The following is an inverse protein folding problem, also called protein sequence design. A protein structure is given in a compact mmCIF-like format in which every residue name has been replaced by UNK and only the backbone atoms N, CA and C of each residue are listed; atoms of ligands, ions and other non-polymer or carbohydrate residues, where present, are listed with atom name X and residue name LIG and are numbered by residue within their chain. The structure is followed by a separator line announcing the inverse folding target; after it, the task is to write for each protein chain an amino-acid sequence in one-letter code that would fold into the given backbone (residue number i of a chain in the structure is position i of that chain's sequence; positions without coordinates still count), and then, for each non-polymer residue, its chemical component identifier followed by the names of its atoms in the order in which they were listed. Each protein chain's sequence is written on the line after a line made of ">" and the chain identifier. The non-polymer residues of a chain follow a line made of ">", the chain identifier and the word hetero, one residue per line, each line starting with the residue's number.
data_IF_862341542954
#
_entry.id   IF_862341542954
#
_cell.length_a   1.000
_cell.length_b   1.000
_cell.length_c   1.000
_cell.angle_alpha   90.00
_cell.angle_beta   90.00
_cell.angle_gamma   90.00
#
_symmetry.space_group_name_H-M   'P 1'
#
loop_
_entity.id
_entity.type
_entity.pdbx_description
1 polymer ?
#
# COMPACT_ATOMS: atom_id res chain seq x y z
N UNK A 1 -10.00 28.90 75.24
CA UNK A 1 -10.29 27.58 75.79
C UNK A 1 -11.13 26.59 75.31
N UNK A 2 -11.20 25.61 74.53
CA UNK A 2 -11.51 25.47 73.48
C UNK A 2 -12.16 25.99 71.94
N UNK A 3 -11.48 25.78 70.83
CA UNK A 3 -11.53 24.14 70.16
C UNK A 3 -13.06 24.25 69.52
N UNK A 4 -12.50 23.87 67.80
CA UNK A 4 -13.32 22.89 67.07
C UNK A 4 -14.68 22.56 66.80
N UNK A 5 -14.86 23.07 65.21
CA UNK A 5 -15.35 21.80 64.54
C UNK A 5 -15.35 22.49 62.58
N UNK A 6 -14.65 23.19 62.23
CA UNK A 6 -14.52 21.91 60.92
C UNK A 6 -15.80 21.73 60.10
N UNK A 7 -15.61 23.05 58.63
CA UNK A 7 -15.39 22.49 57.01
C UNK A 7 -15.17 20.78 56.35
N UNK A 8 -16.35 21.26 55.99
CA UNK A 8 -16.57 20.47 54.92
C UNK A 8 -17.37 21.06 53.42
N UNK A 9 -16.18 21.65 52.59
CA UNK A 9 -16.43 22.01 51.53
C UNK A 9 -15.04 22.40 50.55
N UNK A 10 -14.97 21.78 49.55
CA UNK A 10 -13.98 22.12 48.24
C UNK A 10 -13.12 20.34 48.35
N UNK A 11 -14.05 19.36 47.64
CA UNK A 11 -12.87 18.43 47.05
C UNK A 11 -13.46 17.78 45.96
N UNK A 12 -14.01 18.71 45.11
CA UNK A 12 -14.50 18.45 43.70
C UNK A 12 -13.46 19.32 42.85
N UNK A 13 -12.67 19.21 41.98
CA UNK A 13 -12.12 19.89 41.04
C UNK A 13 -10.56 19.63 40.40
N UNK A 14 -10.31 18.26 40.92
CA UNK A 14 -8.60 18.40 40.55
C UNK A 14 -8.82 16.74 39.85
N UNK A 15 -10.42 16.09 39.10
CA UNK A 15 -10.37 14.74 38.46
C UNK A 15 -10.58 15.00 36.72
N UNK A 16 -11.25 16.47 36.60
CA UNK A 16 -11.59 17.03 35.52
C UNK A 16 -10.31 16.90 34.27
N UNK A 17 -9.10 17.71 35.03
CA UNK A 17 -8.29 17.91 33.54
C UNK A 17 -7.55 16.84 32.84
N UNK A 18 -7.75 15.51 34.24
CA UNK A 18 -6.32 14.57 33.89
C UNK A 18 -7.54 13.69 33.05
N UNK A 19 -8.73 13.73 33.11
CA UNK A 19 -9.52 12.66 32.15
C UNK A 19 -10.01 13.41 30.97
N UNK A 20 -10.12 14.64 30.45
CA UNK A 20 -9.57 15.34 29.31
C UNK A 20 -8.70 15.11 28.79
N UNK A 21 -7.01 14.92 29.34
CA UNK A 21 -5.96 15.04 28.59
C UNK A 21 -5.56 13.43 28.85
N UNK A 22 -6.33 12.57 29.03
CA UNK A 22 -6.35 11.27 28.27
C UNK A 22 -7.19 10.90 27.48
N UNK A 23 -8.06 11.35 27.22
CA UNK A 23 -9.22 11.03 26.23
C UNK A 23 -8.63 11.72 24.83
N UNK A 24 -8.29 13.21 25.10
CA UNK A 24 -7.04 13.53 24.03
C UNK A 24 -5.84 13.08 23.51
N UNK A 25 -5.16 12.70 24.03
CA UNK A 25 -4.35 11.80 23.81
C UNK A 25 -5.16 10.14 23.26
N UNK A 26 -5.95 9.49 23.30
CA UNK A 26 -6.34 8.85 22.85
C UNK A 26 -6.73 8.94 21.42
N UNK A 27 -7.89 9.95 21.08
CA UNK A 27 -8.04 10.56 19.82
C UNK A 27 -6.63 10.59 18.98
N UNK A 28 -5.86 11.40 19.45
CA UNK A 28 -4.59 12.08 18.68
C UNK A 28 -3.90 10.18 18.44
N UNK A 29 -3.88 9.59 19.07
CA UNK A 29 -3.14 8.04 18.98
C UNK A 29 -4.33 7.43 17.88
N UNK A 30 -5.49 7.28 17.80
CA UNK A 30 -6.52 6.92 17.00
C UNK A 30 -6.24 7.62 15.55
N UNK A 31 -6.16 8.80 15.76
CA UNK A 31 -5.70 9.19 14.30
C UNK A 31 -4.54 8.81 13.51
N UNK A 32 -3.54 9.02 14.39
CA UNK A 32 -2.43 8.05 14.04
C UNK A 32 -2.33 6.67 13.27
N UNK A 33 -3.33 5.79 13.67
CA UNK A 33 -3.08 4.35 14.02
C UNK A 33 -4.09 4.11 12.70
N UNK A 34 -5.27 5.12 12.55
CA UNK A 34 -5.96 4.99 11.83
C UNK A 34 -5.27 5.37 10.03
N UNK A 35 -4.66 6.28 10.29
CA UNK A 35 -3.59 6.67 9.02
C UNK A 35 -2.56 5.26 9.08
N UNK A 36 -1.61 5.15 10.00
CA UNK A 36 -0.72 3.50 9.26
C UNK A 36 -1.39 2.70 9.21
N UNK A 37 -2.78 2.46 9.80
CA UNK A 37 -3.91 1.01 9.17
C UNK A 37 -4.35 1.40 7.82
N UNK A 38 -3.92 2.66 7.12
CA UNK A 38 -4.67 2.95 5.25
C UNK A 38 -6.21 3.36 5.37
N UNK A 39 -6.66 3.32 6.46
CA UNK A 39 -8.01 3.19 6.53
C UNK A 39 -9.03 4.33 5.47
N UNK A 40 -8.12 5.64 5.28
CA UNK A 40 -8.72 6.24 4.24
C UNK A 40 -8.66 5.85 2.99
N UNK A 41 -7.65 5.08 2.58
CA UNK A 41 -7.11 4.54 1.36
C UNK A 41 -8.40 3.91 0.50
N UNK A 42 -9.56 3.19 1.40
CA UNK A 42 -10.31 1.91 1.20
C UNK A 42 -11.55 2.83 1.37
N UNK A 43 -11.87 3.66 2.21
CA UNK A 43 -12.95 4.11 2.94
C UNK A 43 -13.45 6.10 2.61
N UNK A 44 -12.66 5.90 1.55
CA UNK A 44 -12.86 7.41 0.74
C UNK A 44 -13.07 7.52 -0.76
N UNK A 45 -14.14 7.16 -1.18
CA UNK A 45 -14.14 7.49 -2.74
C UNK A 45 -13.55 8.71 -3.48
N UNK A 46 -13.04 8.81 -4.55
CA UNK A 46 -12.34 10.02 -5.41
C UNK A 46 -13.37 11.03 -5.37
N UNK A 47 -12.77 11.98 -5.11
CA UNK A 47 -13.54 13.26 -5.10
C UNK A 47 -14.94 13.23 -3.61
N UNK A 48 -14.84 12.27 -2.73
CA UNK A 48 -15.75 11.49 -1.70
C UNK A 48 -15.19 12.49 -0.44
N UNK A 49 -16.14 12.45 0.64
CA UNK A 49 -16.04 13.34 1.91
C UNK A 49 -14.96 12.04 2.72
N UNK A 50 -14.01 12.81 3.39
CA UNK A 50 -13.12 11.43 4.28
C UNK A 50 -13.83 10.07 4.67
N UNK A 51 -13.60 8.97 4.73
CA UNK A 51 -14.30 7.98 5.54
C UNK A 51 -15.37 7.52 5.06
N UNK A 52 -16.03 8.22 4.13
CA UNK A 52 -17.63 8.69 3.98
C UNK A 52 -17.50 6.89 2.54
N UNK A 53 -16.68 6.22 2.43
CA UNK A 53 -16.96 5.12 1.64
C UNK A 53 -17.08 5.27 0.25
N UNK A 54 -17.49 4.30 -0.31
CA UNK A 54 -17.51 4.12 -2.48
C UNK A 54 -16.51 4.41 -3.48
N UNK A 55 -15.53 3.62 -2.54
CA UNK A 55 -14.21 3.43 -3.41
C UNK A 55 -14.56 2.03 -3.61
N UNK A 56 -14.62 1.76 -5.01
CA UNK A 56 -14.86 0.52 -6.27
C UNK A 56 -13.14 -0.43 -5.78
N UNK A 57 -13.18 -1.10 -5.08
CA UNK A 57 -11.87 -2.32 -5.49
C UNK A 57 -12.49 -3.26 -6.15
N UNK A 58 -11.85 -3.31 -7.25
CA UNK A 58 -12.25 -4.46 -8.59
C UNK A 58 -11.50 -5.59 -8.07
N UNK A 59 -12.17 -7.18 -8.21
CA UNK A 59 -11.14 -8.07 -8.30
C UNK A 59 -12.48 -8.79 -9.57
N UNK A 60 -11.06 -10.37 -8.91
CA UNK A 60 -11.83 -11.22 -10.45
C UNK A 60 -13.02 -11.79 -9.63
N UNK A 61 -13.45 -11.77 -8.74
CA UNK A 61 -15.19 -11.99 -8.10
C UNK A 61 -16.19 -11.11 -8.48
N UNK A 62 -15.70 -9.68 -8.79
CA UNK A 62 -16.63 -8.66 -8.91
C UNK A 62 -16.32 -7.39 -7.90
N UNK A 63 -16.87 -6.40 -7.78
CA UNK A 63 -16.78 -5.19 -7.78
C UNK A 63 -16.79 -5.17 -5.83
N UNK A 64 -15.97 -4.84 -4.98
CA UNK A 64 -16.34 -4.53 -3.85
C UNK A 64 -16.47 -3.38 -2.97
N UNK A 65 -17.30 -2.26 -2.48
CA UNK A 65 -17.04 -1.57 -2.03
C UNK A 65 -16.20 -0.47 -1.01
N UNK A 66 -15.90 0.05 -0.62
CA UNK A 66 -15.69 0.77 0.93
C UNK A 66 -16.66 1.01 1.59
N UNK A 67 -16.93 1.07 2.99
CA UNK A 67 -17.87 1.01 3.42
C UNK A 67 -17.78 2.31 3.76
N UNK A 68 -18.79 3.72 4.58
CA UNK A 68 -19.17 4.59 5.05
C UNK A 68 -18.67 4.06 6.17
N UNK A 69 -17.56 4.46 7.26
CA UNK A 69 -17.28 4.78 8.69
C UNK A 69 -17.10 5.65 9.37
N UNK A 70 -17.73 6.77 8.86
CA UNK A 70 -18.00 7.91 9.75
C UNK A 70 -19.17 7.85 10.74
N UNK A 71 -19.30 8.15 11.61
CA UNK A 71 -20.35 7.74 12.71
C UNK A 71 -21.80 8.46 12.60
N UNK A 72 -22.04 8.54 11.39
CA UNK A 72 -23.13 8.71 10.92
C UNK A 72 -23.71 7.01 11.58
N UNK A 73 -25.15 7.21 12.21
CA UNK A 73 -26.70 6.31 12.62
C UNK A 73 -27.16 5.25 11.84
N UNK A 74 -27.22 5.47 10.42
CA UNK A 74 -27.90 5.16 9.26
C UNK A 74 -27.10 4.68 8.29
N UNK A 75 -25.81 5.58 7.93
CA UNK A 75 -24.97 4.33 6.68
C UNK A 75 -23.61 4.50 7.25
N UNK A 76 -22.85 4.40 8.44
CA UNK A 76 -21.90 4.76 9.15
C UNK A 76 -21.71 3.73 10.12
N UNK A 77 -21.14 3.63 11.23
CA UNK A 77 -20.54 3.14 12.34
C UNK A 77 -21.15 3.65 13.64
N UNK A 78 -22.01 4.93 12.99
CA UNK A 78 -22.20 5.64 14.53
C UNK A 78 -23.15 5.11 15.88
N UNK A 79 -23.25 3.50 15.31
CA UNK A 79 -24.29 2.43 16.95
C UNK A 79 -23.37 1.62 16.77
N UNK A 80 -22.17 1.23 16.26
CA UNK A 80 -21.35 0.86 16.96
C UNK A 80 -20.20 0.57 18.21
N UNK A 81 -20.80 -0.23 19.28
CA UNK A 81 -19.77 -0.31 20.31
C UNK A 81 -18.41 -0.36 20.22
N UNK A 82 -17.49 -0.29 20.93
CA UNK A 82 -16.07 -0.83 21.24
C UNK A 82 -15.66 -2.55 20.44
N UNK A 83 -16.47 -3.40 21.11
CA UNK A 83 -16.32 -4.68 20.89
C UNK A 83 -16.72 -4.94 20.10
N UNK A 84 -17.90 -4.39 19.05
CA UNK A 84 -18.68 -4.62 17.90
C UNK A 84 -17.84 -3.96 16.90
N UNK A 85 -17.26 -3.06 17.26
CA UNK A 85 -15.89 -2.07 16.18
C UNK A 85 -14.67 -3.52 16.39
N UNK A 86 -14.37 -3.69 17.33
CA UNK A 86 -13.16 -4.57 17.33
C UNK A 86 -12.98 -5.82 16.79
N UNK A 87 -14.66 -6.49 16.95
CA UNK A 87 -15.30 -7.71 16.04
C UNK A 87 -14.68 -7.63 15.23
N UNK A 88 -15.70 -6.18 14.10
CA UNK A 88 -15.39 -6.01 12.45
C UNK A 88 -13.80 -6.03 12.19
N UNK A 89 -13.22 -5.39 13.18
CA UNK A 89 -11.73 -5.36 12.28
C UNK A 89 -10.92 -6.62 12.61
N UNK A 90 -10.94 -7.23 13.60
CA UNK A 90 -10.24 -8.59 14.13
C UNK A 90 -11.00 -9.49 13.56
N UNK A 91 -11.91 -9.47 13.59
CA UNK A 91 -12.81 -11.03 13.30
C UNK A 91 -13.77 -11.13 11.81
N UNK A 92 -13.71 -9.68 11.19
CA UNK A 92 -14.99 -9.47 9.71
C UNK A 92 -16.11 -9.70 10.19
N UNK A 93 -16.62 -9.58 11.69
CA UNK A 93 -17.92 -9.64 11.84
C UNK A 93 -18.51 -7.94 12.14
N UNK A 94 -19.60 -7.76 11.25
CA UNK A 94 -20.51 -6.74 11.22
C UNK A 94 -21.20 -6.74 12.77
N UNK A 95 -21.77 -5.39 13.09
CA UNK A 95 -22.93 -5.70 14.27
C UNK A 95 -24.04 -6.17 13.87
N UNK A 96 -24.31 -6.24 12.56
CA UNK A 96 -25.84 -6.75 11.65
C UNK A 96 -25.28 -8.06 11.68
N UNK A 97 -24.69 -8.66 12.21
CA UNK A 97 -24.04 -10.26 12.36
C UNK A 97 -23.74 -10.68 11.40
N UNK A 98 -23.46 -10.04 10.34
CA UNK A 98 -22.93 -10.95 9.03
C UNK A 98 -21.53 -10.58 8.73
N UNK A 99 -20.74 -11.08 8.05
CA UNK A 99 -19.22 -11.18 7.49
C UNK A 99 -18.81 -10.37 6.92
N UNK A 100 -17.79 -9.43 6.91
CA UNK A 100 -17.01 -8.53 5.94
C UNK A 100 -16.75 -9.79 4.97
N UNK A 101 -16.22 -9.50 3.66
CA UNK A 101 -15.28 -9.36 2.99
C UNK A 101 -14.10 -9.51 2.77
N UNK A 102 -13.27 -10.52 2.99
CA UNK A 102 -11.74 -10.50 3.51
C UNK A 102 -10.63 -9.02 2.09
N UNK A 103 -11.85 -8.47 1.55
CA UNK A 103 -11.03 -7.37 1.13
C UNK A 103 -10.94 -6.05 2.35
N UNK A 104 -11.67 -6.28 3.41
CA UNK A 104 -11.44 -5.71 4.30
C UNK A 104 -10.32 -6.12 5.30
N UNK A 105 -8.95 -6.01 5.57
CA UNK A 105 -8.09 -7.06 5.91
C UNK A 105 -7.59 -7.25 7.86
N UNK A 106 -9.32 -7.74 7.85
CA UNK A 106 -9.19 -8.26 9.29
C UNK A 106 -8.58 -9.65 9.71
N UNK A 107 -8.00 -10.19 8.45
CA UNK A 107 -6.76 -11.26 8.26
C UNK A 107 -5.91 -10.99 9.01
N UNK A 108 -5.10 -9.97 8.85
CA UNK A 108 -4.06 -8.65 9.04
C UNK A 108 -4.16 -8.41 11.23
N UNK A 109 -5.21 -7.73 10.83
CA UNK A 109 -6.02 -7.09 11.88
C UNK A 109 -6.33 -7.95 12.99
N UNK A 110 -6.23 -9.09 12.87
CA UNK A 110 -6.86 -9.92 13.87
C UNK A 110 -5.71 -9.74 15.26
N UNK A 111 -4.34 -9.63 15.13
CA UNK A 111 -3.20 -9.26 15.61
C UNK A 111 -3.05 -7.79 15.96
N UNK A 112 -3.90 -6.96 16.07
CA UNK A 112 -4.27 -5.78 16.67
C UNK A 112 -4.44 -5.97 17.86
N UNK A 113 -3.41 -5.08 18.76
CA UNK A 113 -4.13 -5.34 20.38
C UNK A 113 -5.38 -3.98 20.17
N UNK A 114 -6.22 -4.45 21.46
CA UNK A 114 -7.81 -4.21 22.16
C UNK A 114 -7.23 -2.51 21.93
N UNK A 115 -6.51 -2.07 22.51
CA UNK A 115 -6.27 -0.38 23.04
C UNK A 115 -6.12 0.38 21.32
N UNK A 116 -5.52 -0.24 20.36
CA UNK A 116 -5.40 0.06 19.18
C UNK A 116 -6.91 0.68 18.25
N UNK A 117 -7.65 -0.60 18.43
CA UNK A 117 -8.70 -0.38 17.77
C UNK A 117 -9.74 0.92 18.81
N UNK A 118 -9.67 0.80 20.20
CA UNK A 118 -10.13 1.09 20.99
C UNK A 118 -10.00 2.80 20.46
N UNK A 119 -8.31 2.86 20.50
CA UNK A 119 -7.65 4.03 20.08
C UNK A 119 -8.52 4.81 18.45
N UNK A 120 -8.86 3.92 17.57
CA UNK A 120 -9.01 3.95 16.07
C UNK A 120 -10.71 4.44 16.10
N UNK A 121 -11.28 3.98 17.08
CA UNK A 121 -12.82 3.78 16.87
C UNK A 121 -13.06 4.91 17.60
N UNK A 122 -12.12 5.53 18.68
CA UNK A 122 -12.66 6.69 19.49
C UNK A 122 -12.49 7.96 18.66
N UNK A 123 -10.76 8.12 17.75
CA UNK A 123 -10.87 8.82 16.70
C UNK A 123 -11.85 8.76 15.40
N UNK A 124 -12.61 7.87 14.90
CA UNK A 124 -13.79 7.91 14.03
C UNK A 124 -14.50 8.32 14.73
N UNK A 125 -15.28 8.57 15.81
CA UNK A 125 -16.28 9.06 16.24
C UNK A 125 -16.58 10.45 16.95
N UNK A 126 -15.22 11.18 16.19
CA UNK A 126 -14.92 12.43 16.30
C UNK A 126 -14.90 13.36 15.01
N UNK A 127 -15.34 12.39 13.48
CA UNK A 127 -15.39 12.69 12.21
C UNK A 127 -16.53 13.26 12.07
N UNK A 128 -16.43 14.62 11.10
CA UNK A 128 -18.23 14.79 10.55
C UNK A 128 -18.62 13.53 9.89
N UNK A 129 -20.26 12.99 10.91
CA UNK A 129 -21.21 11.91 10.00
C UNK A 129 -21.13 12.72 8.50
N UNK A 130 -21.44 11.85 7.94
CA UNK A 130 -21.69 11.71 6.42
C UNK A 130 -22.84 10.98 6.29
N UNK A 131 -24.03 11.76 6.14
CA UNK A 131 -25.46 10.83 5.73
C UNK A 131 -25.40 10.56 4.59
N UNK A 132 -24.47 9.45 4.13
CA UNK A 132 -24.55 8.69 2.45
C UNK A 132 -23.99 6.98 2.66
N UNK A 133 -25.17 6.59 1.93
CA UNK A 133 -25.05 5.42 1.67
C UNK A 133 -23.51 4.88 0.76
N UNK A 134 -22.95 3.80 1.57
CA UNK A 134 -22.05 3.03 0.23
C UNK A 134 -22.89 2.76 -0.43
N UNK A 135 -22.34 2.44 -2.11
CA UNK A 135 -22.77 1.48 -3.00
C UNK A 135 -22.98 0.15 -2.38
N UNK A 136 -23.76 -0.23 -3.10
CA UNK A 136 -23.63 -2.44 -2.48
C UNK A 136 -22.83 -3.04 -3.38
N UNK A 137 -21.81 -3.89 -3.00
CA UNK A 137 -21.11 -5.18 -3.16
C UNK A 137 -22.11 -5.98 -4.30
N UNK A 138 -21.25 -6.25 -5.11
CA UNK A 138 -21.19 -6.98 -6.28
C UNK A 138 -20.75 -8.20 -6.52
N UNK A 139 -20.41 -9.21 -5.79
CA UNK A 139 -19.90 -10.46 -6.19
C UNK A 139 -20.64 -11.65 -7.23
N UNK A 140 -19.74 -12.20 -8.02
CA UNK A 140 -20.28 -13.74 -8.90
C UNK A 140 -20.99 -14.39 -7.55
N UNK A 141 -21.44 -15.41 -8.45
CA UNK A 141 -21.74 -16.56 -7.45
C UNK A 141 -20.45 -17.57 -7.78
N UNK A 142 -19.77 -18.39 -6.82
CA UNK A 142 -20.57 -18.16 -5.38
C UNK A 142 -20.33 -17.25 -4.44
N UNK A 143 -19.08 -16.42 -4.54
CA UNK A 143 -18.75 -15.24 -3.53
C UNK A 143 -20.14 -14.64 -3.22
N UNK A 144 -21.21 -14.48 -3.73
CA UNK A 144 -22.05 -13.72 -2.88
C UNK A 144 -22.76 -14.06 -2.11
N UNK A 145 -22.45 -15.67 -1.80
CA UNK A 145 -23.52 -16.69 -0.45
C UNK A 145 -22.62 -16.23 0.50
N UNK A 146 -23.00 -15.52 1.40
CA UNK A 146 -22.41 -15.15 2.35
C UNK A 146 -22.18 -16.15 3.50
N UNK A 147 -23.09 -17.01 3.75
CA UNK A 147 -22.32 -18.69 4.54
C UNK A 147 -21.40 -18.86 4.55
N UNK A 148 -20.54 -19.06 2.68
CA UNK A 148 -19.33 -19.59 2.58
C UNK A 148 -18.17 -18.78 3.32
N UNK A 149 -18.58 -17.63 3.66
CA UNK A 149 -17.56 -16.74 4.84
C UNK A 149 -17.16 -17.02 6.14
N UNK A 150 -17.85 -17.59 6.52
CA UNK A 150 -17.76 -18.79 8.10
C UNK A 150 -16.91 -19.55 7.67
N UNK A 151 -16.72 -20.88 6.53
CA UNK A 151 -15.81 -21.44 6.51
C UNK A 151 -14.67 -21.20 5.82
N UNK A 152 -14.49 -20.12 5.05
CA UNK A 152 -13.36 -19.42 5.40
C UNK A 152 -12.72 -18.76 5.88
N UNK A 153 -13.46 -18.03 6.86
CA UNK A 153 -13.06 -17.62 8.61
C UNK A 153 -12.31 -18.33 8.85
N UNK A 154 -12.70 -19.92 9.37
CA UNK A 154 -12.23 -20.81 10.34
C UNK A 154 -10.78 -21.21 9.69
N UNK A 155 -10.62 -21.62 8.29
CA UNK A 155 -9.51 -21.94 7.88
C UNK A 155 -8.80 -20.83 7.82
N UNK A 156 -8.57 -19.55 7.16
CA UNK A 156 -8.10 -18.36 6.85
C UNK A 156 -7.84 -16.77 8.27
N UNK A 157 -8.79 -16.84 8.75
CA UNK A 157 -9.69 -15.90 9.43
C UNK A 157 -7.89 -15.30 10.71
N UNK A 158 -7.55 -16.53 11.01
CA UNK A 158 -6.53 -16.03 12.04
C UNK A 158 -4.82 -16.87 11.41
N UNK A 159 -4.68 -17.05 10.23
CA UNK A 159 -3.52 -18.01 9.44
C UNK A 159 -2.43 -16.81 9.46
N UNK A 160 -2.31 -15.45 9.45
CA UNK A 160 -1.01 -14.56 9.67
C UNK A 160 -0.94 -15.01 11.32
N UNK A 161 0.50 -15.44 11.11
CA UNK A 161 1.26 -15.15 12.53
C UNK A 161 2.73 -14.54 12.26
N UNK A 162 3.05 -13.57 13.39
CA UNK A 162 3.92 -12.42 13.17
C UNK A 162 5.04 -13.71 13.85
N UNK A 163 6.09 -13.20 13.03
CA UNK A 163 7.57 -13.95 13.50
C UNK A 163 8.29 -13.81 14.85
N UNK A 164 8.42 -15.07 14.95
CA UNK A 164 9.45 -15.11 16.94
C UNK A 164 10.20 -13.98 16.69
N UNK A 165 10.42 -13.27 17.73
CA UNK A 165 11.06 -11.80 18.12
C UNK A 165 12.19 -12.16 18.70
N UNK A 166 13.00 -13.63 19.25
CA UNK A 166 14.34 -13.94 20.07
C UNK A 166 15.15 -13.03 19.13
N UNK A 167 16.24 -12.53 19.88
CA UNK A 167 17.09 -11.81 19.62
C UNK A 167 16.98 -10.74 18.48
N UNK A 168 16.20 -10.35 17.88
CA UNK A 168 15.42 -8.99 17.22
C UNK A 168 15.15 -7.82 17.65
N UNK A 169 15.36 -6.49 17.46
CA UNK A 169 15.72 -5.34 17.86
C UNK A 169 14.27 -4.81 18.34
N UNK A 170 14.02 -3.83 19.40
CA UNK A 170 12.73 -3.49 19.52
C UNK A 170 11.99 -2.86 18.22
N UNK A 171 13.02 -2.06 17.65
CA UNK A 171 12.73 -1.20 16.16
C UNK A 171 12.39 -2.84 14.75
N UNK A 172 12.64 -3.57 14.66
CA UNK A 172 12.51 -4.76 14.45
C UNK A 172 10.94 -5.23 14.44
N UNK A 173 10.29 -5.64 15.91
CA UNK A 173 9.57 -5.64 16.23
C UNK A 173 8.40 -4.40 16.27
N UNK A 174 8.67 -3.16 16.40
CA UNK A 174 7.40 -2.52 16.08
C UNK A 174 7.10 -2.09 14.44
N UNK A 175 8.70 -2.58 13.88
CA UNK A 175 8.77 -2.54 12.46
C UNK A 175 7.45 -4.01 11.88
N UNK A 176 7.65 -5.11 12.23
CA UNK A 176 6.84 -5.93 12.03
C UNK A 176 5.47 -5.86 12.03
N UNK A 177 4.94 -5.14 13.53
CA UNK A 177 3.48 -4.81 13.69
C UNK A 177 2.98 -3.44 12.79
N UNK A 178 3.90 -2.47 12.27
CA UNK A 178 3.62 -2.01 11.22
C UNK A 178 3.45 -2.23 10.23
N UNK A 179 4.39 -3.29 9.78
CA UNK A 179 4.14 -3.93 8.21
C UNK A 179 2.66 -4.78 7.73
N UNK A 180 3.07 -5.67 8.80
CA UNK A 180 1.85 -6.71 8.52
C UNK A 180 1.03 -6.64 9.13
N UNK A 181 0.47 -5.80 10.50
CA UNK A 181 -0.89 -5.09 11.05
C UNK A 181 -1.38 -4.14 10.37
N UNK A 182 -0.93 -3.27 10.98
CA UNK A 182 -1.36 -2.00 10.49
C UNK A 182 -1.54 -1.91 9.58
N UNK A 183 0.09 -1.69 8.39
CA UNK A 183 0.22 -1.43 6.66
C UNK A 183 -0.33 -2.81 5.84
N UNK A 184 -0.46 -3.75 6.66
CA UNK A 184 -0.92 -4.97 5.65
C UNK A 184 -0.54 -5.23 4.55
N UNK A 185 0.71 -4.90 4.70
CA UNK A 185 1.61 -4.92 3.25
C UNK A 185 1.74 -6.45 2.52
N UNK A 186 1.28 -7.37 3.89
CA UNK A 186 1.14 -8.89 2.96
C UNK A 186 -0.27 -8.86 1.91
N UNK A 187 -0.75 -8.33 2.60
CA UNK A 187 -2.34 -8.34 1.67
C UNK A 187 -1.93 -7.90 -0.04
N UNK A 188 -1.22 -7.12 -0.70
CA UNK A 188 -0.78 -6.97 -1.35
C UNK A 188 0.63 -7.76 -2.27
N UNK A 189 1.46 -7.49 -1.37
CA UNK A 189 2.86 -8.19 -1.68
C UNK A 189 3.16 -9.49 -1.20
N UNK A 190 1.93 -10.88 -0.95
CA UNK A 190 1.90 -12.13 -0.82
C UNK A 190 1.21 -12.48 -2.05
N UNK A 191 1.42 -13.86 -2.37
CA UNK A 191 0.71 -14.17 -3.48
C UNK A 191 -0.38 -14.67 -3.14
N UNK A 192 -1.64 -14.72 -3.46
CA UNK A 192 -2.87 -15.46 -3.49
C UNK A 192 -3.29 -16.74 -4.15
N UNK A 193 -3.68 -17.60 -3.56
CA UNK A 193 -4.26 -19.13 -3.96
C UNK A 193 -6.11 -18.72 -3.82
N UNK A 194 -6.34 -19.76 -4.84
CA UNK A 194 -7.75 -20.22 -4.54
C UNK A 194 -8.06 -20.77 -2.76
N UNK A 195 -9.28 -19.74 -2.90
CA UNK A 195 -10.07 -18.67 -2.92
C UNK A 195 -10.07 -17.47 -2.37
N UNK A 196 -8.57 -17.36 -2.69
CA UNK A 196 -8.54 -15.70 -2.81
C UNK A 196 -8.07 -15.64 -1.07
N UNK A 197 -7.01 -16.19 -0.65
CA UNK A 197 -6.55 -16.13 0.84
C UNK A 197 -5.20 -16.07 0.51
N UNK A 198 -4.32 -15.54 1.34
CA UNK A 198 -3.02 -15.26 0.99
C UNK A 198 -1.96 -16.55 1.14
N UNK A 199 -0.80 -16.71 0.23
CA UNK A 199 -0.24 -18.17 0.23
C UNK A 199 1.07 -17.83 1.34
N UNK A 200 0.33 -17.64 2.67
CA UNK A 200 1.41 -17.45 3.83
C UNK A 200 3.02 -18.23 4.00
N UNK A 201 3.08 -19.04 3.24
CA UNK A 201 4.55 -19.85 3.02
C UNK A 201 5.38 -19.36 1.75
N UNK A 202 4.86 -18.63 1.08
CA UNK A 202 5.43 -17.26 0.12
C UNK A 202 5.01 -15.65 1.03
N UNK A 203 4.92 -15.51 2.06
CA UNK A 203 4.79 -14.22 2.72
C UNK A 203 5.79 -13.02 2.14
N UNK A 204 5.10 -12.47 1.87
CA UNK A 204 6.08 -10.98 1.10
C UNK A 204 6.98 -11.27 -0.11
N UNK A 205 6.87 -12.51 -0.70
CA UNK A 205 7.84 -12.83 -2.01
C UNK A 205 6.93 -12.14 -3.00
N UNK A 206 6.14 -11.30 -3.39
CA UNK A 206 5.64 -10.52 -4.19
C UNK A 206 3.63 -10.53 -4.63
N UNK A 207 3.34 -10.25 -5.31
CA UNK A 207 1.57 -10.70 -5.63
C UNK A 207 1.53 -9.67 -6.91
N UNK A 208 0.60 -10.44 -7.50
CA UNK A 208 -0.10 -9.73 -8.47
C UNK A 208 -1.64 -9.13 -8.28
N UNK A 209 -2.00 -7.64 -8.70
CA UNK A 209 -2.40 -6.85 -8.15
C UNK A 209 -3.31 -6.21 -9.47
N UNK A 210 -4.41 -6.24 -10.24
CA UNK A 210 -4.54 -5.66 -11.20
C UNK A 210 -3.98 -5.67 -12.39
N UNK A 211 -2.98 -6.67 -12.62
CA UNK A 211 -2.24 -6.66 -13.99
C UNK A 211 -0.63 -6.15 -13.40
N UNK A 212 -0.90 -5.88 -12.01
CA UNK A 212 0.57 -5.13 -11.66
C UNK A 212 1.41 -6.29 -10.50
N UNK A 213 2.41 -5.85 -10.47
CA UNK A 213 3.15 -6.53 -9.40
C UNK A 213 3.81 -6.00 -8.49
N UNK A 214 3.06 -6.35 -7.06
CA UNK A 214 3.80 -6.05 -6.32
C UNK A 214 5.05 -6.27 -5.69
N UNK A 215 5.72 -6.23 -6.06
CA UNK A 215 7.28 -6.46 -5.88
C UNK A 215 7.60 -6.79 -4.44
N UNK A 216 8.61 -8.34 -4.17
CA UNK A 216 9.31 -8.91 -3.04
C UNK A 216 9.80 -8.23 -1.93
N UNK A 217 8.88 -8.09 -0.68
CA UNK A 217 9.87 -7.26 -0.05
C UNK A 217 10.68 -7.83 1.08
N UNK A 218 11.17 -9.13 0.75
CA UNK A 218 11.91 -9.72 1.55
C UNK A 218 13.61 -8.92 1.01
N UNK A 219 14.39 -8.94 2.09
CA UNK A 219 15.82 -8.54 3.07
C UNK A 219 16.56 -8.68 1.00
N UNK A 220 17.17 -9.64 1.08
CA UNK A 220 17.27 -10.14 -0.22
C UNK A 220 16.71 -9.95 -1.65
N UNK A 221 15.97 -9.39 -1.63
CA UNK A 221 15.47 -8.60 -3.34
C UNK A 221 15.28 -7.52 -3.16
N UNK A 222 14.84 -6.64 -2.00
CA UNK A 222 15.11 -5.56 -1.63
C UNK A 222 16.45 -4.95 -2.22
N UNK A 223 17.82 -5.69 -1.36
CA UNK A 223 18.99 -5.68 -1.23
C UNK A 223 19.45 -5.33 -3.34
N UNK A 224 19.05 -6.55 -3.18
CA UNK A 224 19.18 -7.24 -5.11
C UNK A 224 18.42 -5.89 -5.98
N UNK A 225 17.49 -5.27 -5.72
CA UNK A 225 17.31 -4.15 -6.24
C UNK A 225 17.88 -2.82 -5.71
N UNK A 226 18.66 -2.69 -4.90
CA UNK A 226 19.56 -1.63 -4.55
C UNK A 226 18.83 -0.61 -3.65
N UNK A 227 17.95 -1.08 -2.59
CA UNK A 227 17.44 -1.07 -1.55
C UNK A 227 18.69 -0.99 -0.11
N UNK A 228 18.18 -0.28 0.39
CA UNK A 228 18.88 -0.37 1.86
C UNK A 228 18.21 0.57 2.86
N UNK A 229 18.37 0.79 4.31
CA UNK A 229 17.37 1.14 4.90
C UNK A 229 17.41 2.62 4.94
N UNK A 230 18.06 3.48 4.56
CA UNK A 230 17.81 4.93 4.84
C UNK A 230 16.63 5.22 3.32
N UNK A 231 17.43 4.58 2.05
CA UNK A 231 16.75 4.95 1.12
C UNK A 231 14.80 4.32 0.80
N UNK A 232 14.82 2.95 1.68
CA UNK A 232 13.14 2.73 1.97
C UNK A 232 12.92 3.64 2.74
N UNK A 233 13.24 3.82 3.70
CA UNK A 233 12.91 5.01 5.20
C UNK A 233 12.16 6.05 4.23
N UNK A 234 13.30 6.93 3.43
CA UNK A 234 12.81 7.74 3.06
C UNK A 234 11.79 7.74 1.50
N UNK A 235 11.89 6.29 1.22
CA UNK A 235 10.49 6.20 0.01
C UNK A 235 9.35 5.90 1.06
N UNK A 236 8.95 5.31 2.12
CA UNK A 236 8.34 5.27 3.26
C UNK A 236 7.86 6.50 2.82
N UNK A 237 8.52 7.68 3.76
CA UNK A 237 8.28 8.80 4.18
C UNK A 237 7.67 10.07 2.80
N UNK A 238 8.42 10.00 1.92
CA UNK A 238 8.13 10.95 0.64
C UNK A 238 7.99 10.25 -0.55
N UNK A 239 7.38 9.08 -0.72
CA UNK A 239 6.71 8.88 -1.62
C UNK A 239 7.71 8.49 -2.68
N UNK A 240 9.38 8.43 -2.56
CA UNK A 240 10.13 8.92 -4.02
C UNK A 240 11.85 8.58 -3.31
N UNK A 241 12.22 7.56 -4.01
CA UNK A 241 14.04 7.87 -3.70
C UNK A 241 14.72 7.48 -5.03
N UNK A 242 15.66 7.39 -5.01
CA UNK A 242 16.96 6.76 -6.18
C UNK A 242 16.06 5.79 -7.26
N UNK A 243 15.89 4.88 -6.39
CA UNK A 243 15.10 3.68 -7.33
C UNK A 243 13.65 3.80 -7.32
N UNK A 244 13.46 4.49 -7.18
CA UNK A 244 11.92 5.29 -8.25
C UNK A 244 10.82 5.64 -7.06
N UNK A 245 9.43 5.68 -7.49
CA UNK A 245 8.34 6.44 -6.90
C UNK A 245 7.42 5.69 -6.36
N UNK A 246 6.22 6.13 -5.41
CA UNK A 246 5.36 5.03 -5.23
C UNK A 246 4.59 5.67 -6.31
N UNK A 247 3.51 4.75 -7.21
CA UNK A 247 2.99 5.18 -8.35
C UNK A 247 1.81 3.70 -8.24
N UNK A 248 0.98 4.33 -8.78
CA UNK A 248 -0.20 3.50 -9.07
C UNK A 248 -1.04 2.98 -7.97
N UNK A 249 -1.15 1.58 -7.27
CA UNK A 249 -1.90 0.85 -6.15
C UNK A 249 -1.10 1.64 -4.85
N UNK A 250 0.51 1.65 -5.01
CA UNK A 250 1.25 2.50 -4.29
C UNK A 250 0.89 3.79 -3.62
N UNK A 251 0.64 4.59 -5.20
CA UNK A 251 0.88 5.60 -4.36
C UNK A 251 -0.59 6.28 -3.54
N UNK A 252 -2.07 5.60 -3.39
CA UNK A 252 -2.86 6.12 -2.11
C UNK A 252 -2.24 5.49 -0.58
N UNK A 253 -1.27 4.51 -0.93
CA UNK A 253 -0.81 3.50 0.50
C UNK A 253 0.13 5.12 1.28
N UNK A 254 1.18 5.91 0.26
CA UNK A 254 1.98 6.90 0.48
C UNK A 254 1.33 8.00 0.74
N UNK A 255 -0.01 8.54 0.29
CA UNK A 255 -0.87 9.44 0.10
C UNK A 255 -1.83 9.47 1.43
N UNK A 256 -2.34 8.63 1.50
CA UNK A 256 -3.20 8.39 2.79
C UNK A 256 -2.53 7.78 3.99
N UNK A 257 -1.40 7.39 4.05
CA UNK A 257 -0.85 6.43 5.34
C UNK A 257 0.65 6.84 5.34
N UNK A 258 1.59 6.62 4.49
CA UNK A 258 3.11 6.84 4.96
C UNK A 258 3.47 7.75 5.19
N UNK A 259 2.80 8.47 4.63
CA UNK A 259 3.73 10.33 4.69
C UNK A 259 3.51 10.57 5.80
N UNK A 260 2.53 10.10 6.46
CA UNK A 260 2.01 11.17 7.53
C UNK A 260 2.40 10.26 9.29
N UNK A 261 3.41 8.94 8.97
CA UNK A 261 3.77 8.49 10.26
C UNK A 261 5.23 8.81 10.77
N UNK A 262 5.51 8.90 11.70
CA UNK A 262 6.81 9.06 12.23
C UNK A 262 7.73 8.09 11.83
N UNK A 263 9.21 9.42 11.99
CA UNK A 263 10.16 8.75 11.40
C UNK A 263 10.31 7.18 12.06
N UNK A 264 10.61 7.59 13.20
CA UNK A 264 10.21 6.39 14.43
C UNK A 264 9.98 4.59 13.68
N UNK A 265 8.93 4.95 13.35
CA UNK A 265 7.94 3.75 12.88
C UNK A 265 8.44 3.70 11.07
N UNK A 266 8.76 4.84 10.75
CA UNK A 266 9.10 4.66 9.23
C UNK A 266 10.59 3.50 8.92
N UNK A 267 11.37 4.28 9.82
CA UNK A 267 12.96 3.69 10.16
C UNK A 267 12.55 2.16 10.81
N UNK A 268 11.45 1.76 11.74
CA UNK A 268 11.05 0.87 12.10
C UNK A 268 10.47 -0.56 10.96
N UNK A 269 10.13 0.11 10.22
CA UNK A 269 9.36 -0.45 9.24
C UNK A 269 10.83 -1.22 8.16
N UNK A 270 11.31 0.37 7.84
CA UNK A 270 12.77 -0.59 6.56
C UNK A 270 13.35 -1.52 7.66
N UNK A 271 14.15 -1.51 8.77
CA UNK A 271 14.74 -2.15 9.73
C UNK A 271 13.81 -3.92 9.66
N UNK A 272 12.01 -3.63 10.16
CA UNK A 272 12.07 -4.81 9.90
C UNK A 272 12.17 -5.88 8.71
N UNK A 273 11.77 -4.92 7.23
CA UNK A 273 11.92 -5.57 5.75
C UNK A 273 13.03 -5.79 5.88
N UNK A 274 14.35 -5.25 5.56
CA UNK A 274 15.57 -5.48 5.59
C UNK A 274 16.15 -6.18 6.49
N UNK A 275 15.79 -6.20 7.64
CA UNK A 275 16.43 -6.42 9.05
C UNK A 275 17.63 -5.91 9.48
N UNK A 276 17.53 -6.39 11.64
CA UNK A 276 18.57 -5.72 12.35
C UNK A 276 20.01 -5.89 11.59
N UNK A 277 20.14 -6.54 10.52
CA UNK A 277 21.91 -6.77 10.12
C UNK A 277 21.22 -6.72 8.11
N UNK A 278 21.24 -5.84 7.78
CA UNK A 278 20.61 -5.45 6.24
C UNK A 278 21.39 -6.40 5.68
N UNK A 279 21.50 -7.01 4.15
CA UNK A 279 22.72 -7.55 3.14
C UNK A 279 22.98 -6.09 2.23
N UNK A 280 23.68 -6.14 2.10
CA UNK A 280 24.65 -4.77 1.55
C UNK A 280 23.59 -4.81 -0.36
N UNK A 281 22.99 -3.63 -0.45
CA UNK A 281 22.63 -3.16 -1.72
C UNK A 281 23.31 -3.22 -2.78
N UNK A 282 23.09 -4.11 -3.88
CA UNK A 282 23.25 -4.36 -4.68
C UNK A 282 23.35 -2.79 -6.23
N UNK A 283 24.62 -2.45 -6.59
CA UNK A 283 24.78 -1.50 -7.18
C UNK A 283 24.60 -1.71 -8.35
N UNK A 284 23.95 -0.84 -9.35
CA UNK A 284 23.48 -0.91 -10.56
C UNK A 284 25.09 -1.06 -11.65
N UNK A 285 25.25 -1.99 -12.71
CA UNK A 285 26.55 -1.97 -13.35
C UNK A 285 25.86 -1.87 -14.45
N UNK A 286 25.96 -0.82 -15.23
CA UNK A 286 25.60 -0.22 -16.20
C UNK A 286 26.41 -1.33 -17.52
N UNK A 287 25.56 -1.06 -18.69
CA UNK A 287 25.97 -1.89 -19.91
C UNK A 287 26.18 -1.26 -20.69
N UNK A 288 27.26 -0.62 -21.52
CA UNK A 288 27.25 0.43 -22.42
C UNK A 288 26.64 -0.51 -23.95
N UNK A 289 25.60 0.48 -24.55
CA UNK A 289 24.62 0.43 -25.60
C UNK A 289 24.85 -0.82 -26.49
N UNK A 290 26.48 -0.70 -27.00
CA UNK A 290 27.20 -1.48 -27.78
C UNK A 290 27.13 -2.85 -27.65
N UNK A 291 27.28 -2.99 -26.50
CA UNK A 291 27.07 -4.57 -25.45
C UNK A 291 25.60 -5.28 -25.08
N UNK A 292 24.46 -4.26 -25.48
CA UNK A 292 23.43 -4.35 -25.17
C UNK A 292 23.01 -5.60 -26.62
N UNK A 293 22.10 -6.35 -26.62
CA UNK A 293 21.12 -7.05 -27.55
C UNK A 293 21.19 -6.47 -28.53
N UNK A 294 20.96 -6.88 -29.83
CA UNK A 294 20.25 -6.26 -30.82
C UNK A 294 18.53 -5.53 -31.13
N UNK A 295 18.03 -6.31 -30.73
CA UNK A 295 17.00 -5.09 -30.06
C UNK A 295 16.73 -4.48 -29.10
N UNK A 296 17.52 -4.31 -27.69
CA UNK A 296 18.03 -3.31 -26.76
C UNK A 296 18.41 -2.29 -28.07
N UNK A 297 19.69 -2.75 -28.98
CA UNK A 297 19.92 -1.08 -29.44
C UNK A 297 19.35 -0.65 -30.47
N UNK A 298 17.95 -1.42 -30.71
CA UNK A 298 17.16 -0.50 -31.88
C UNK A 298 15.94 -0.26 -31.09
N UNK A 299 15.57 -0.44 -29.83
CA UNK A 299 15.36 0.45 -28.11
C UNK A 299 15.67 1.48 -27.84
N UNK A 300 16.99 1.45 -27.72
CA UNK A 300 17.71 3.20 -27.80
C UNK A 300 16.92 4.28 -28.25
N UNK A 301 16.83 4.14 -29.11
CA UNK A 301 16.04 5.01 -30.59
C UNK A 301 14.76 5.50 -30.46
N UNK A 302 14.05 4.20 -30.03
CA UNK A 302 12.64 4.71 -29.63
C UNK A 302 12.72 5.47 -27.97
N UNK A 303 13.05 5.29 -27.37
CA UNK A 303 13.76 5.78 -25.79
C UNK A 303 14.16 7.47 -26.24
N UNK A 304 15.05 7.68 -27.17
CA UNK A 304 15.21 9.12 -28.26
C UNK A 304 13.85 9.55 -28.49
N UNK A 305 13.63 8.81 -28.86
CA UNK A 305 12.25 9.19 -29.93
C UNK A 305 11.06 10.17 -28.96
N UNK A 306 10.85 8.98 -27.92
CA UNK A 306 9.56 9.18 -27.64
C UNK A 306 9.53 9.65 -25.80
N UNK A 307 11.05 9.29 -25.07
CA UNK A 307 10.98 9.35 -23.43
C UNK A 307 12.33 10.15 -23.19
N UNK A 308 13.18 10.59 -23.80
CA UNK A 308 14.51 11.16 -23.27
C UNK A 308 13.88 12.82 -23.33
N UNK A 309 12.70 13.14 -23.84
CA UNK A 309 12.43 14.75 -23.57
C UNK A 309 12.37 14.99 -22.30
N UNK A 310 11.12 14.04 -21.16
CA UNK A 310 10.75 13.89 -20.22
C UNK A 310 12.21 13.26 -18.85
N UNK A 311 12.70 11.80 -19.47
CA UNK A 311 13.36 11.19 -18.87
C UNK A 311 14.80 11.83 -19.00
N UNK A 312 15.71 12.44 -19.40
CA UNK A 312 16.72 13.03 -19.76
C UNK A 312 17.09 12.16 -20.95
N UNK A 313 18.47 12.50 -21.85
CA UNK A 313 19.05 11.50 -23.19
C UNK A 313 19.35 10.49 -22.19
N UNK A 314 20.32 10.39 -20.77
CA UNK A 314 20.93 9.50 -20.07
C UNK A 314 20.21 8.68 -19.50
N UNK A 315 18.50 8.86 -19.21
CA UNK A 315 17.34 8.35 -18.31
C UNK A 315 17.83 8.90 -16.94
N UNK A 316 18.66 10.28 -16.62
CA UNK A 316 18.86 11.02 -15.16
C UNK A 316 17.53 11.30 -14.98
N UNK A 317 16.78 11.43 -15.08
CA UNK A 317 14.87 12.00 -14.97
C UNK A 317 15.16 13.07 -15.35
N UNK A 318 14.49 14.24 -14.70
CA UNK A 318 14.10 15.53 -14.56
C UNK A 318 13.41 15.95 -13.39
N UNK A 319 14.28 16.38 -12.29
CA UNK A 319 13.53 17.31 -11.07
C UNK A 319 12.33 17.63 -10.83
N UNK A 320 11.39 16.99 -10.30
CA UNK A 320 9.76 17.48 -10.01
C UNK A 320 9.42 17.47 -11.82
N UNK A 321 9.65 16.42 -12.50
CA UNK A 321 8.80 16.49 -14.03
C UNK A 321 8.94 14.99 -13.72
N UNK A 322 10.02 13.88 -13.83
CA UNK A 322 10.36 12.68 -14.36
C UNK A 322 11.50 11.92 -13.52
N UNK A 323 10.97 10.92 -13.12
CA UNK A 323 11.67 10.49 -12.72
C UNK A 323 12.65 9.49 -13.15
N UNK A 324 14.04 9.24 -12.53
CA UNK A 324 15.16 8.29 -13.14
C UNK A 324 14.66 7.38 -13.71
N UNK A 325 15.28 6.74 -15.08
CA UNK A 325 15.34 5.42 -15.56
C UNK A 325 16.61 4.87 -15.10
N UNK A 326 17.72 5.27 -14.72
CA UNK A 326 18.17 4.79 -14.29
C UNK A 326 19.03 4.68 -12.59
N UNK A 327 18.98 2.95 -12.27
CA UNK A 327 18.95 2.33 -11.33
C UNK A 327 17.12 2.03 -10.64
N UNK A 328 16.11 2.65 -11.62
CA UNK A 328 14.64 2.28 -11.09
C UNK A 328 14.36 0.69 -11.08
N UNK A 329 13.68 0.58 -9.91
CA UNK A 329 13.29 -0.78 -9.46
C UNK A 329 12.58 -1.20 -10.56
N UNK A 330 11.76 -0.72 -11.06
CA UNK A 330 10.85 -1.44 -12.25
C UNK A 330 11.17 -1.79 -13.02
N UNK A 331 12.24 -1.28 -13.32
CA UNK A 331 13.72 -1.49 -14.61
C UNK A 331 14.27 -2.92 -14.35
N UNK A 332 14.43 -2.76 -12.78
CA UNK A 332 15.12 -4.10 -12.18
C UNK A 332 14.59 -5.11 -11.96
N UNK A 333 13.07 -5.45 -12.26
CA UNK A 333 12.30 -6.44 -11.94
C UNK A 333 12.42 -8.02 -12.99
N UNK A 334 12.51 -8.90 -12.61
CA UNK A 334 12.57 -9.82 -13.53
C UNK A 334 11.37 -10.06 -14.77
N UNK A 335 10.58 -9.67 -13.97
CA UNK A 335 9.00 -9.80 -14.65
C UNK A 335 8.77 -8.23 -14.96
N UNK A 336 8.48 -8.05 -16.43
CA UNK A 336 8.26 -6.93 -17.23
C UNK A 336 7.54 -6.67 -17.16
N UNK A 337 6.31 -6.98 -16.50
CA UNK A 337 4.98 -6.65 -16.44
C UNK A 337 4.81 -4.60 -16.09
N UNK A 338 5.66 -4.93 -14.89
CA UNK A 338 5.36 -2.92 -14.45
C UNK A 338 5.62 -2.18 -15.47
N UNK A 339 6.79 -2.61 -16.10
CA UNK A 339 7.45 -1.56 -17.18
C UNK A 339 6.81 -1.38 -18.37
N UNK A 340 6.11 -2.61 -18.16
CA UNK A 340 5.32 -2.63 -19.50
C UNK A 340 3.89 -1.83 -19.47
N UNK A 341 3.23 -2.00 -18.23
CA UNK A 341 1.88 -1.48 -17.61
C UNK A 341 1.85 0.18 -17.42
N UNK A 342 3.36 0.62 -17.23
CA UNK A 342 3.39 2.16 -17.16
C UNK A 342 3.45 2.46 -18.10
N UNK A 343 4.51 1.99 -19.54
CA UNK A 343 4.44 2.42 -20.90
C UNK A 343 3.13 2.36 -21.34
N UNK A 344 2.26 1.71 -20.91
CA UNK A 344 1.11 1.46 -22.08
C UNK A 344 -0.06 2.53 -21.25
N UNK A 345 -0.32 2.22 -19.92
CA UNK A 345 -1.20 2.93 -19.15
C UNK A 345 -1.44 4.16 -19.03
N UNK A 346 0.64 4.88 -19.09
CA UNK A 346 1.14 6.14 -18.69
C UNK A 346 0.94 6.47 -16.82
N UNK A 347 0.83 7.39 -16.52
CA UNK A 347 0.48 7.68 -14.97
C UNK A 347 0.30 9.18 -14.79
N UNK A 348 -0.79 9.56 -14.06
CA UNK A 348 -1.77 10.68 -13.58
C UNK A 348 -0.55 11.63 -13.04
N UNK A 349 -0.21 12.86 -12.61
CA UNK A 349 0.16 13.78 -11.79
C UNK A 349 -0.03 13.27 -10.61
N UNK A 350 0.90 13.15 -9.79
CA UNK A 350 1.47 12.75 -8.83
C UNK A 350 2.12 14.14 -7.79
N UNK A 351 1.83 14.25 -6.67
CA UNK A 351 1.89 14.82 -5.39
C UNK A 351 2.58 14.24 -4.60
N UNK A 352 4.34 14.41 -4.26
CA UNK A 352 4.64 14.14 -3.10
C UNK A 352 5.18 15.03 -1.82
N UNK A 353 5.90 14.86 -1.01
CA UNK A 353 6.14 15.42 0.37
C UNK A 353 6.72 16.62 -0.10
N UNK A 354 6.20 18.07 0.61
CA UNK A 354 7.29 19.10 0.17
C UNK A 354 6.67 19.60 -1.35
N UNK A 355 7.76 20.21 -1.99
CA UNK A 355 7.20 20.23 -3.31
C UNK A 355 7.17 19.34 -4.63
N UNK A 356 8.04 18.29 -3.99
CA UNK A 356 8.39 17.30 -4.89
C UNK A 356 6.70 17.12 -5.93
N UNK A 357 6.79 16.28 -7.00
CA UNK A 357 5.88 16.04 -7.79
C UNK A 357 6.25 15.86 -9.42
N UNK A 358 5.31 14.56 -9.87
CA UNK A 358 5.76 13.40 -11.19
C UNK A 358 4.89 14.57 -12.12
N UNK A 359 5.12 14.88 -13.37
CA UNK A 359 4.23 15.33 -14.37
C UNK A 359 3.51 14.18 -14.66
N UNK A 360 2.58 14.19 -15.49
CA UNK A 360 1.89 13.05 -15.77
C UNK A 360 2.76 12.49 -17.26
N UNK A 361 2.57 11.18 -17.30
CA UNK A 361 3.27 10.56 -18.22
C UNK A 361 2.34 9.70 -18.64
N UNK A 362 1.93 10.30 -20.55
CA UNK A 362 1.31 9.84 -21.11
C UNK A 362 0.96 8.08 -21.22
N UNK A 363 0.01 7.73 -21.63
CA UNK A 363 0.06 5.88 -21.93
C UNK A 363 0.36 6.01 -23.74
N UNK A 364 1.44 4.85 -24.02
CA UNK A 364 2.13 4.27 -25.09
C UNK A 364 1.08 3.20 -25.88
N UNK A 365 0.45 2.52 -25.37
CA UNK A 365 -0.86 1.15 -25.76
C UNK A 365 -1.11 1.27 -27.15
N UNK A 366 -1.12 2.68 -27.44
CA UNK A 366 -1.65 2.41 -28.89
C UNK A 366 -0.53 3.60 -29.94
N UNK A 367 0.50 3.86 -29.35
CA UNK A 367 1.63 4.77 -29.66
C UNK A 367 2.72 3.96 -30.56
N UNK A 368 2.71 3.03 -29.70
CA UNK A 368 4.31 2.15 -30.39
C UNK A 368 3.54 0.25 -30.66
N UNK A 369 4.25 0.23 -31.59
CA UNK A 369 4.54 -1.27 -32.38
C UNK A 369 4.47 -2.33 -31.40
N UNK A 370 4.14 -3.36 -31.30
CA UNK A 370 4.40 -4.36 -30.78
C UNK A 370 6.08 -4.80 -30.41
N UNK A 371 7.05 -4.65 -32.12
CA UNK A 371 8.00 -4.72 -31.80
C UNK A 371 8.85 -3.55 -31.53
N UNK A 372 8.50 -2.44 -31.31
CA UNK A 372 9.08 -1.02 -30.71
C UNK A 372 8.76 -0.91 -29.60
N UNK A 373 7.69 -1.23 -28.81
CA UNK A 373 7.64 -1.56 -27.79
C UNK A 373 8.43 -2.50 -27.01
N UNK A 374 8.53 -3.46 -27.68
CA UNK A 374 9.68 -5.04 -27.55
C UNK A 374 11.01 -4.27 -27.19
N UNK A 375 11.77 -3.81 -28.22
CA UNK A 375 12.93 -3.11 -28.04
C UNK A 375 13.06 -2.19 -27.36
N UNK A 376 11.89 -1.07 -26.73
CA UNK A 376 12.50 -0.10 -25.84
C UNK A 376 12.31 -1.08 -24.67
N UNK A 377 11.34 -1.90 -24.35
CA UNK A 377 11.60 -2.24 -23.13
C UNK A 377 13.14 -3.24 -22.93
N UNK A 378 13.29 -4.10 -23.85
CA UNK A 378 14.52 -4.33 -23.59
C UNK A 378 15.89 -3.76 -23.65
N UNK A 379 15.88 -2.19 -23.95
CA UNK A 379 17.01 -1.27 -23.84
C UNK A 379 16.68 -0.89 -22.77
N UNK A 380 15.86 -0.58 -21.84
CA UNK A 380 15.60 0.16 -20.50
C UNK A 380 16.01 -0.86 -19.47
N UNK A 381 15.46 -2.50 -20.01
CA UNK A 381 16.03 -3.28 -19.08
C UNK A 381 17.66 -3.90 -18.60
N UNK A 382 17.70 -4.00 -20.19
CA UNK A 382 19.65 -4.40 -20.08
C UNK A 382 20.25 -3.14 -19.51
N UNK A 383 19.70 -1.83 -19.90
CA UNK A 383 20.95 -0.71 -20.56
C UNK A 383 20.96 -0.06 -18.78
N UNK A 384 19.51 -0.06 -17.91
CA UNK A 384 19.70 0.44 -16.55
C UNK A 384 19.20 -0.12 -15.48
N UNK A 385 18.48 -1.44 -16.10
CA UNK A 385 18.00 -2.22 -15.06
C UNK A 385 18.68 -3.34 -14.80
N UNK A 386 20.22 -3.79 -15.25
CA UNK A 386 20.67 -5.23 -14.59
C UNK A 386 20.43 -6.14 -15.24
N UNK A 387 19.48 -6.04 -15.92
CA UNK A 387 19.06 -7.52 -16.47
C UNK A 387 19.28 -8.03 -18.10
N UNK A 388 20.11 -9.15 -18.17
CA UNK A 388 20.32 -9.60 -19.40
C UNK A 388 19.75 -9.95 -20.54
N UNK A 389 18.50 -11.18 -19.73
CA UNK A 389 17.55 -11.67 -20.70
C UNK A 389 16.92 -10.64 -21.73
N UNK A 390 16.44 -11.22 -22.92
CA UNK A 390 15.83 -10.64 -24.10
C UNK A 390 14.71 -11.02 -23.77
N UNK A 391 13.57 -9.99 -23.93
CA UNK A 391 12.25 -10.29 -24.08
C UNK A 391 12.01 -10.98 -25.58
N UNK A 392 11.06 -11.62 -25.76
CA UNK A 392 10.53 -11.84 -27.33
C UNK A 392 9.03 -11.06 -27.65
N UNK A 393 8.75 -10.32 -28.81
CA UNK A 393 7.49 -9.99 -28.67
C UNK A 393 6.74 -10.92 -28.63
N UNK A 394 6.41 -11.77 -28.54
CA UNK A 394 5.22 -13.20 -27.68
C UNK A 394 5.36 -12.98 -26.37
N UNK A 395 6.14 -12.80 -25.50
CA UNK A 395 6.65 -12.44 -24.33
C UNK A 395 5.67 -11.21 -24.12
N UNK A 396 5.76 -10.43 -24.66
CA UNK A 396 5.15 -9.20 -24.04
C UNK A 396 3.74 -9.02 -24.36
N UNK A 397 3.41 -9.66 -25.35
CA UNK A 397 1.77 -9.78 -26.07
C UNK A 397 1.27 -10.57 -25.29
N UNK A 398 1.98 -11.99 -24.52
CA UNK A 398 1.27 -12.64 -23.36
C UNK A 398 1.16 -11.65 -22.16
N UNK A 399 2.01 -10.98 -22.18
CA UNK A 399 1.73 -10.02 -20.08
C UNK A 399 0.66 -8.93 -20.98
N UNK A 400 0.38 -8.67 -22.03
CA UNK A 400 -0.63 -7.81 -22.43
C UNK A 400 -2.36 -8.22 -22.39
N UNK A 401 -1.51 -9.99 -23.34
CA UNK A 401 -3.62 -10.40 -23.21
C UNK A 401 -3.60 -11.21 -21.88
N UNK A 402 -2.75 -11.25 -20.41
CA UNK A 402 -2.95 -11.25 -19.45
C UNK A 402 -3.40 -9.94 -18.43
N UNK A 403 -3.64 -9.01 -18.81
CA UNK A 403 -3.74 -8.11 -18.00
C UNK A 403 -5.26 -7.62 -18.66
N UNK A 404 -5.72 -7.57 -17.09
CA UNK A 404 -7.29 -7.04 -16.83
C UNK A 404 -7.36 -5.86 -17.57
N UNK A 405 -8.58 -5.60 -17.98
CA UNK A 405 -9.32 -4.51 -19.00
C UNK A 405 -9.36 -3.27 -17.87
N UNK A 406 -8.50 -2.56 -17.82
CA UNK A 406 -8.47 -1.12 -16.95
C UNK A 406 -9.31 -0.23 -17.39
N UNK A 407 -10.33 0.27 -16.84
CA UNK A 407 -11.29 1.73 -17.34
C UNK A 407 -10.59 3.10 -16.84
N UNK A 408 -9.40 2.59 -16.07
CA UNK A 408 -8.67 4.43 -15.91
C UNK A 408 -7.35 3.36 -16.62
N UNK A 409 -7.30 4.60 -17.61
CA UNK A 409 -6.12 4.63 -18.51
C UNK A 409 -5.85 6.13 -17.95
N UNK A 410 -4.87 6.26 -17.33
CA UNK A 410 -4.21 7.62 -17.44
C UNK A 410 -4.52 8.91 -18.21
N UNK A 411 -6.05 9.57 -18.13
CA UNK A 411 -5.68 11.11 -18.88
C UNK A 411 -5.29 12.20 -18.54
#
# INVERSE_FOLDING_TARGET
>A
MKLFLTRLTLAVGLAAPVLFAHADDQVKRGEYLARAADCMACHTAAGGAPFAGGLPIVSPFGTIYGTNITPSKEHGIGLYNDDEFFAALTEGKRRDGANLYPAMPYTSYHLMPRADSDAIHAYLKTIEPIERAAPVTSLSFPFNVRPGLIGWNMMYGKALKLEPAEGKSEAWKRGQYMVEVLGHCGECHTPRGLPGAMQLDKRLTGGILNGYLAPSLLATDLAARGWNEQDLGTFLKHGMSAQGTMFNEMFPVFHNSTQGLSDTDLAAMATFLLGDKPPAAKALVEVPVEKLSASAQRGQQEYLNVCAGCHAVGGEGKPHIAVAMRGNTTLRLEDPRNLLRVIEDGIGEQKFSGFEHMQPMPGFADKLKPEQLTDLLNYLRQGWGGQSAELAVSDVQKLQADAPSIEHKAH
#
